data_IF_636713670220
#
_entry.id   IF_636713670220
#
_cell.length_a   1.000
_cell.length_b   1.000
_cell.length_c   1.000
_cell.angle_alpha   90.00
_cell.angle_beta   90.00
_cell.angle_gamma   90.00
#
_symmetry.space_group_name_H-M   'P 1'
#
loop_
_entity.id
_entity.type
_entity.pdbx_description
1 polymer ?
#
# COMPACT_ATOMS: atom_id res chain seq x y z
N UNK A 1 -32.11 5.60 9.56
CA UNK A 1 -31.10 5.96 9.20
C UNK A 1 -29.55 6.38 9.80
N UNK A 2 -30.20 7.88 10.21
CA UNK A 2 -29.37 8.48 10.64
C UNK A 2 -28.49 8.72 11.69
N UNK A 3 -29.08 7.36 12.68
CA UNK A 3 -28.16 7.24 14.19
C UNK A 3 -26.68 5.59 13.24
N UNK A 4 -27.13 5.30 12.16
CA UNK A 4 -26.54 4.07 11.61
C UNK A 4 -25.33 5.24 10.97
N UNK A 5 -25.53 5.95 10.48
CA UNK A 5 -24.66 7.00 9.44
C UNK A 5 -24.08 7.83 10.62
N UNK A 6 -24.40 8.49 11.54
CA UNK A 6 -23.69 8.73 12.64
C UNK A 6 -22.43 7.92 13.18
N UNK A 7 -22.91 6.97 13.74
CA UNK A 7 -22.05 5.44 14.43
C UNK A 7 -21.01 5.57 13.36
N UNK A 8 -21.59 4.84 12.08
CA UNK A 8 -20.25 4.43 10.72
C UNK A 8 -19.59 5.93 11.11
N UNK A 9 -19.32 7.28 11.04
CA UNK A 9 -18.94 8.32 10.86
C UNK A 9 -17.68 8.18 12.10
N UNK A 10 -18.17 8.18 13.15
CA UNK A 10 -17.93 8.21 14.66
C UNK A 10 -16.42 6.55 14.56
N UNK A 11 -17.28 5.27 14.19
CA UNK A 11 -15.98 4.49 13.85
C UNK A 11 -14.88 4.87 12.89
N UNK A 12 -15.04 5.82 11.70
CA UNK A 12 -14.17 5.87 11.05
C UNK A 12 -13.43 7.08 11.68
N UNK A 13 -14.18 8.10 12.52
CA UNK A 13 -13.10 9.18 13.32
C UNK A 13 -12.23 8.47 14.16
N UNK A 14 -12.74 7.69 14.75
CA UNK A 14 -11.60 6.78 15.95
C UNK A 14 -11.17 5.59 15.70
N UNK A 15 -11.47 5.19 14.24
CA UNK A 15 -10.00 4.00 13.54
C UNK A 15 -9.61 5.38 12.29
N UNK A 16 -9.66 6.44 12.33
CA UNK A 16 -9.25 6.72 10.87
C UNK A 16 -7.85 6.53 10.40
N UNK A 17 -6.92 6.43 11.01
CA UNK A 17 -5.45 5.56 10.67
C UNK A 17 -5.55 3.97 10.05
N UNK A 18 -6.50 3.36 10.64
CA UNK A 18 -7.33 2.14 10.23
C UNK A 18 -7.50 2.19 9.00
N UNK A 19 -8.71 3.30 8.76
CA UNK A 19 -9.34 3.84 7.29
C UNK A 19 -8.66 4.56 6.18
N UNK A 20 -7.53 5.22 6.95
CA UNK A 20 -6.51 5.59 5.75
C UNK A 20 -5.95 4.51 4.95
N UNK A 21 -5.32 3.86 5.90
CA UNK A 21 -4.34 2.39 5.57
C UNK A 21 -5.29 1.53 4.68
N UNK A 22 -6.56 1.20 4.92
CA UNK A 22 -7.27 0.48 4.15
C UNK A 22 -7.72 0.92 3.15
N UNK A 23 -8.44 2.52 2.85
CA UNK A 23 -8.97 2.72 1.35
C UNK A 23 -7.59 3.32 0.92
N UNK A 24 -6.21 3.46 1.09
CA UNK A 24 -4.99 3.61 0.04
C UNK A 24 -4.57 2.38 0.04
N UNK A 25 -4.66 1.54 0.63
CA UNK A 25 -4.01 0.08 0.57
C UNK A 25 -4.94 0.00 -0.47
N UNK A 26 -6.20 0.03 -0.53
CA UNK A 26 -7.42 -0.81 -1.53
C UNK A 26 -7.14 -0.08 -3.30
N UNK A 27 -7.20 1.48 -2.99
CA UNK A 27 -6.72 2.32 -3.91
C UNK A 27 -5.14 1.91 -5.11
N UNK A 28 -4.72 1.62 -4.12
CA UNK A 28 -3.48 1.53 -4.67
C UNK A 28 -3.32 0.07 -5.36
N UNK A 29 -3.57 -0.59 -5.02
CA UNK A 29 -4.39 -2.36 -5.43
C UNK A 29 -4.83 -1.88 -6.62
N UNK A 30 -6.14 -0.94 -6.86
CA UNK A 30 -6.99 -0.98 -8.13
C UNK A 30 -6.33 -0.24 -9.00
N UNK A 31 -5.17 0.64 -8.42
CA UNK A 31 -4.37 1.16 -9.64
C UNK A 31 -3.67 0.60 -10.06
N UNK A 32 -2.39 -0.60 -9.41
CA UNK A 32 -1.64 -1.44 -9.98
C UNK A 32 -2.65 -2.48 -11.29
N UNK A 33 -3.76 -2.69 -10.78
CA UNK A 33 -4.70 -3.74 -11.15
C UNK A 33 -5.12 -2.70 -13.10
N UNK A 34 -5.01 -1.75 -13.03
CA UNK A 34 -5.58 -0.94 -14.35
C UNK A 34 -4.14 -0.40 -14.84
N UNK A 35 -2.98 -0.82 -14.62
CA UNK A 35 -1.81 -0.61 -14.82
C UNK A 35 -0.74 -1.61 -15.30
N UNK A 36 -1.29 -2.92 -15.63
CA UNK A 36 -0.39 -3.97 -15.17
C UNK A 36 0.61 -4.13 -16.32
N UNK A 37 1.63 -4.73 -16.11
CA UNK A 37 3.11 -4.86 -16.59
C UNK A 37 3.37 -3.61 -16.97
N UNK A 38 3.12 -2.16 -16.28
CA UNK A 38 3.30 -0.38 -16.88
C UNK A 38 4.94 -0.70 -16.34
N UNK A 39 5.34 -1.21 -15.86
CA UNK A 39 7.10 -1.51 -15.75
C UNK A 39 7.74 -2.04 -17.34
N UNK A 40 7.28 -2.62 -17.83
CA UNK A 40 8.18 -3.18 -19.16
C UNK A 40 7.46 -2.59 -20.26
N UNK A 41 6.28 -1.01 -20.22
CA UNK A 41 6.16 -0.55 -20.79
C UNK A 41 7.34 0.61 -21.35
N UNK A 42 8.10 0.67 -22.54
CA UNK A 42 9.28 1.46 -23.13
C UNK A 42 9.30 2.96 -23.17
N UNK A 43 7.80 3.39 -23.10
CA UNK A 43 7.49 5.03 -22.70
C UNK A 43 7.73 5.15 -21.64
N UNK A 44 7.64 4.40 -20.10
CA UNK A 44 7.66 4.80 -19.01
C UNK A 44 9.61 4.23 -18.41
N UNK A 45 9.54 2.61 -18.72
CA UNK A 45 11.21 2.80 -19.34
C UNK A 45 12.07 2.97 -20.02
N UNK A 46 12.64 4.14 -20.12
CA UNK A 46 13.71 4.85 -21.60
C UNK A 46 14.72 3.60 -22.00
N UNK A 47 14.92 3.09 -23.11
CA UNK A 47 15.89 2.61 -23.50
C UNK A 47 17.16 3.07 -22.84
N UNK A 48 18.08 2.10 -21.90
CA UNK A 48 18.50 0.61 -22.21
C UNK A 48 17.04 -0.02 -21.29
N UNK A 49 16.51 -1.40 -21.65
CA UNK A 49 15.40 -2.27 -20.91
C UNK A 49 16.18 -2.24 -19.73
N UNK A 50 16.13 -2.36 -18.50
CA UNK A 50 16.48 -3.05 -17.25
C UNK A 50 16.81 -4.00 -17.49
N UNK A 51 18.22 -4.62 -17.00
CA UNK A 51 18.67 -5.96 -16.63
C UNK A 51 17.62 -7.24 -16.36
N UNK A 52 17.99 -8.34 -16.90
CA UNK A 52 16.91 -9.67 -16.31
C UNK A 52 16.54 -9.40 -14.99
N UNK A 53 18.03 -9.78 -14.40
CA UNK A 53 17.85 -9.20 -12.32
C UNK A 53 17.44 -8.07 -12.24
N UNK A 54 17.61 -7.07 -12.60
CA UNK A 54 16.41 -5.83 -12.44
C UNK A 54 15.00 -6.32 -12.33
N UNK A 55 14.83 -6.40 -14.02
CA UNK A 55 12.93 -6.84 -13.87
C UNK A 55 12.64 -8.27 -13.02
N UNK A 56 13.43 -9.08 -12.17
CA UNK A 56 13.18 -10.06 -11.92
C UNK A 56 12.97 -9.32 -9.76
N UNK A 57 13.45 -8.67 -10.04
CA UNK A 57 13.79 -7.90 -8.54
C UNK A 57 12.28 -6.65 -8.22
N UNK A 58 11.99 -5.98 -9.27
CA UNK A 58 10.58 -5.22 -9.56
C UNK A 58 9.30 -5.48 -9.93
N UNK A 59 9.13 -6.52 -11.11
CA UNK A 59 8.44 -6.93 -12.09
C UNK A 59 7.08 -7.85 -10.99
N UNK A 60 7.33 -8.47 -9.73
CA UNK A 60 6.19 -8.87 -8.70
C UNK A 60 5.83 -7.02 -8.16
N UNK A 61 5.78 -5.65 -8.68
CA UNK A 61 5.27 -4.79 -8.05
C UNK A 61 4.06 -4.48 -9.04
N UNK A 62 3.98 -4.69 -10.42
CA UNK A 62 3.04 -4.60 -11.23
C UNK A 62 2.26 -5.40 -11.78
N UNK A 63 2.59 -6.94 -10.92
CA UNK A 63 1.92 -8.29 -11.32
C UNK A 63 0.04 -8.08 -10.55
N UNK A 64 -0.73 -8.93 -11.11
CA UNK A 64 -2.31 -9.02 -11.10
C UNK A 64 -2.18 -9.68 -9.54
N UNK A 65 -1.14 -10.69 -9.08
CA UNK A 65 -1.34 -11.32 -7.98
C UNK A 65 -0.48 -10.51 -6.86
N UNK A 66 0.04 -9.53 -7.05
CA UNK A 66 0.57 -8.94 -5.87
C UNK A 66 -0.80 -7.40 -6.21
N UNK A 67 -1.24 -7.27 -6.87
CA UNK A 67 -2.37 -6.30 -6.92
C UNK A 67 -3.69 -6.63 -6.29
N UNK A 68 -3.91 -8.03 -6.37
CA UNK A 68 -5.10 -8.88 -5.95
C UNK A 68 -4.59 -8.71 -3.85
N UNK A 69 -3.15 -9.22 -3.73
CA UNK A 69 -2.75 -8.97 -2.44
C UNK A 69 -3.14 -7.59 -1.72
N UNK A 70 -3.10 -6.53 -2.36
CA UNK A 70 -2.94 -5.03 -2.17
C UNK A 70 -4.78 -4.78 -2.07
N UNK A 71 -5.73 -5.39 -2.98
CA UNK A 71 -6.83 -5.29 -2.96
C UNK A 71 -7.25 -5.87 -1.49
N UNK A 72 -7.03 -6.79 -1.45
CA UNK A 72 -7.76 -7.97 -0.48
C UNK A 72 -7.59 -7.19 1.15
N UNK A 73 -6.23 -6.95 1.20
CA UNK A 73 -5.57 -6.60 2.67
C UNK A 73 -6.29 -5.19 2.74
N UNK A 74 -6.63 -4.24 2.58
CA UNK A 74 -7.15 -2.73 2.03
C UNK A 74 -8.72 -3.57 2.27
N UNK A 75 -9.45 -4.59 1.67
CA UNK A 75 -10.78 -4.71 1.87
C UNK A 75 -10.46 -5.42 3.63
N UNK A 76 -10.18 -5.93 3.70
CA UNK A 76 -9.98 -7.05 5.29
C UNK A 76 -10.15 -5.88 6.05
N UNK A 77 -9.20 -5.23 5.90
CA UNK A 77 -8.75 -3.49 6.75
C UNK A 77 -9.86 -2.77 7.04
N UNK A 78 -10.56 -2.06 6.09
CA UNK A 78 -11.63 -1.69 5.77
C UNK A 78 -13.08 -2.53 6.64
N UNK A 79 -12.66 -3.73 6.47
CA UNK A 79 -14.45 -3.96 6.88
C UNK A 79 -13.56 -4.12 8.68
N UNK A 80 -12.81 -4.15 8.84
CA UNK A 80 -12.11 -3.80 10.44
C UNK A 80 -12.83 -3.10 10.78
N UNK A 81 -12.71 -1.95 10.21
CA UNK A 81 -13.26 -0.54 10.87
C UNK A 81 -14.79 -0.02 10.60
N UNK A 82 -15.09 -1.04 9.75
CA UNK A 82 -16.89 -0.68 9.38
C UNK A 82 -17.37 -1.68 10.51
N UNK A 83 -17.12 -2.47 10.74
CA UNK A 83 -17.68 -3.37 11.51
C UNK A 83 -17.49 -3.43 13.48
N UNK A 84 -16.45 -2.66 13.52
CA UNK A 84 -15.59 -2.36 14.63
C UNK A 84 -15.32 -3.40 15.38
N UNK A 85 -14.29 -4.22 14.59
CA UNK A 85 -13.64 -5.73 14.65
C UNK A 85 -11.72 -5.50 14.67
N UNK A 86 -11.54 -5.65 15.98
CA UNK A 86 -9.68 -5.34 16.47
C UNK A 86 -9.44 -6.85 15.59
N UNK A 87 -9.77 -7.77 15.44
CA UNK A 87 -9.27 -9.16 14.90
C UNK A 87 -8.61 -8.76 12.95
N UNK A 88 -9.93 -8.13 12.07
CA UNK A 88 -9.68 -7.29 11.24
C UNK A 88 -8.91 -6.98 11.08
N UNK A 89 -8.99 -5.59 11.98
CA UNK A 89 -7.78 -4.50 11.93
C UNK A 89 -6.47 -5.29 11.85
N UNK A 90 -6.03 -6.03 12.93
CA UNK A 90 -4.77 -6.42 13.18
C UNK A 90 -4.52 -7.39 11.74
N UNK A 91 -5.10 -8.54 11.42
CA UNK A 91 -5.09 -8.75 10.27
C UNK A 91 -4.38 -8.07 8.89
N UNK A 92 -5.16 -7.41 9.07
CA UNK A 92 -5.36 -6.17 7.68
C UNK A 92 -3.58 -5.18 8.11
N UNK A 93 -3.40 -4.91 8.96
CA UNK A 93 -2.57 -4.53 9.56
C UNK A 93 -1.01 -5.28 9.11
N UNK A 94 -1.40 -6.59 9.63
CA UNK A 94 -0.24 -7.69 9.16
C UNK A 94 0.10 -7.97 7.71
N UNK A 95 -1.42 -7.83 7.07
CA UNK A 95 -0.63 -8.29 5.71
C UNK A 95 -0.60 -7.17 5.09
N UNK A 96 -0.88 -5.81 5.05
CA UNK A 96 -0.53 -4.13 4.90
C UNK A 96 1.33 -4.03 5.20
N UNK A 97 1.47 -4.32 6.06
CA UNK A 97 3.02 -4.30 6.01
C UNK A 97 4.26 -4.90 5.08
N UNK A 98 3.98 -6.30 5.37
CA UNK A 98 5.34 -7.12 4.56
C UNK A 98 4.42 -6.20 2.69
N UNK A 99 3.27 -5.86 2.32
CA UNK A 99 3.14 -5.67 0.86
C UNK A 99 3.71 -4.14 0.54
N UNK A 100 3.72 -3.22 1.87
CA UNK A 100 4.34 -2.00 1.43
C UNK A 100 5.72 -2.28 1.61
N UNK A 101 6.39 -2.92 2.45
CA UNK A 101 7.83 -3.61 2.66
C UNK A 101 8.52 -3.92 1.38
N UNK A 102 8.14 -4.60 0.69
CA UNK A 102 8.11 -5.08 -0.82
C UNK A 102 7.55 -4.27 -1.61
N UNK A 103 6.96 -2.74 -1.50
CA UNK A 103 6.51 -1.86 -2.75
C UNK A 103 7.84 -1.12 -2.67
N UNK A 104 8.09 -0.58 -1.05
CA UNK A 104 9.47 -0.03 -1.15
C UNK A 104 10.85 -0.52 -1.30
N UNK A 105 10.69 -1.79 -1.24
CA UNK A 105 12.39 -3.09 -1.82
C UNK A 105 12.13 -2.41 -3.58
N UNK A 106 10.65 -2.86 -4.13
CA UNK A 106 11.04 -2.46 -5.60
C UNK A 106 11.46 -0.77 -5.94
N UNK A 107 10.82 -0.32 -5.53
CA UNK A 107 11.22 1.24 -5.58
C UNK A 107 12.59 1.45 -5.40
N UNK A 108 13.11 1.17 -4.04
CA UNK A 108 14.63 1.03 -3.81
C UNK A 108 15.54 0.39 -5.05
N UNK A 109 15.44 -0.41 -5.16
CA UNK A 109 16.23 -1.30 -5.85
C UNK A 109 15.66 -0.40 -7.67
N UNK A 110 14.85 -0.16 -7.94
CA UNK A 110 14.56 0.47 -9.31
C UNK A 110 15.20 2.14 -8.88
N UNK A 111 14.90 2.66 -7.70
CA UNK A 111 15.62 4.03 -7.47
C UNK A 111 17.22 3.75 -7.52
N UNK A 112 17.84 2.77 -7.01
CA UNK A 112 19.69 2.26 -6.98
C UNK A 112 19.84 2.55 -8.39
N UNK A 113 19.21 1.72 -9.53
CA UNK A 113 19.54 0.83 -10.46
C UNK A 113 19.39 2.36 -11.96
N UNK A 114 18.07 2.84 -11.83
CA UNK A 114 17.12 3.09 -12.77
C UNK A 114 17.53 4.99 -12.73
N UNK A 115 18.76 5.60 -12.70
CA UNK A 115 19.37 6.90 -12.82
C UNK A 115 18.08 8.06 -12.97
N UNK A 116 17.22 7.59 -14.26
CA UNK A 116 16.37 8.02 -14.96
C UNK A 116 14.95 8.52 -14.88
N UNK A 117 14.23 8.46 -13.30
CA UNK A 117 12.92 8.14 -12.68
C UNK A 117 12.76 9.48 -11.45
N UNK A 118 12.31 10.56 -11.11
CA UNK A 118 12.29 11.00 -10.34
C UNK A 118 10.77 11.58 -9.58
N UNK A 119 9.76 10.54 -9.72
CA UNK A 119 8.63 10.63 -8.86
C UNK A 119 8.47 8.98 -7.64
N UNK A 120 8.88 8.24 -8.07
CA UNK A 120 8.56 7.46 -7.27
C UNK A 120 9.77 7.35 -5.55
N UNK A 121 11.01 8.06 -5.95
CA UNK A 121 11.46 8.38 -4.60
C UNK A 121 10.87 9.12 -3.94
N UNK A 122 9.56 9.86 -4.31
CA UNK A 122 9.02 10.61 -3.19
C UNK A 122 8.04 9.69 -2.56
N UNK A 123 6.93 9.31 -3.45
CA UNK A 123 6.09 8.30 -3.04
C UNK A 123 7.14 7.29 -2.29
N UNK A 124 8.20 6.88 -2.46
CA UNK A 124 8.50 5.83 -1.78
C UNK A 124 8.86 6.40 -0.35
N UNK A 125 9.56 7.49 -0.24
CA UNK A 125 10.06 8.08 0.93
C UNK A 125 8.86 8.73 1.54
N UNK A 126 7.44 9.06 0.84
CA UNK A 126 6.27 9.52 1.61
C UNK A 126 5.87 8.53 2.58
N UNK A 127 5.68 7.02 1.71
CA UNK A 127 5.70 5.65 1.96
C UNK A 127 5.93 5.09 3.20
N UNK A 128 7.45 5.20 3.29
CA UNK A 128 8.39 4.93 4.13
C UNK A 128 7.94 5.50 5.01
N UNK A 129 8.18 7.15 5.46
CA UNK A 129 7.91 8.03 6.22
C UNK A 129 6.83 7.56 7.41
N UNK A 130 5.31 7.13 5.88
CA UNK A 130 4.10 7.01 6.72
C UNK A 130 3.98 5.69 8.01
N UNK A 131 5.08 4.76 6.94
CA UNK A 131 5.02 3.60 7.64
C UNK A 131 5.89 3.69 9.23
N UNK A 132 7.35 4.22 9.29
CA UNK A 132 7.91 4.70 10.54
C UNK A 132 6.87 5.43 11.23
N UNK A 133 6.22 6.39 10.95
CA UNK A 133 4.99 7.75 11.83
C UNK A 133 3.87 6.74 12.21
N UNK A 134 3.51 5.43 11.96
CA UNK A 134 2.65 4.63 12.09
C UNK A 134 2.81 3.71 12.78
N UNK A 135 4.11 3.23 12.93
CA UNK A 135 4.90 2.17 13.80
C UNK A 135 5.75 3.19 15.20
N UNK A 136 5.64 4.20 15.22
CA UNK A 136 6.59 4.54 15.99
C UNK A 136 4.88 5.56 17.09
N UNK A 137 3.89 5.47 16.26
CA UNK A 137 2.72 6.13 17.21
C UNK A 137 2.61 4.11 17.81
N UNK A 138 3.25 3.88 17.74
CA UNK A 138 3.03 2.20 18.50
C UNK A 138 1.97 1.89 19.35
N UNK A 139 0.65 0.83 19.38
CA UNK A 139 -0.10 1.08 20.10
C UNK A 139 -0.12 1.61 21.85
N UNK A 140 0.02 2.65 21.94
CA UNK A 140 -0.64 3.08 23.41
C UNK A 140 -1.89 3.15 23.20
N UNK A 141 -3.00 2.36 23.31
CA UNK A 141 -4.19 1.99 23.76
C UNK A 141 -3.53 2.00 25.06
N UNK A 142 -4.55 3.05 25.88
CA UNK A 142 -4.31 3.33 27.56
C UNK A 142 -4.13 1.99 27.92
N UNK A 143 -3.91 1.65 29.09
CA UNK A 143 -4.55 1.04 30.22
C UNK A 143 -5.16 2.33 31.29
#
# INVERSE_FOLDING_TARGET
>A
MVNKLKRLGQRILVYWSYFSYGLFTLIGGLYIFAHLNYLDDPRVTVPPPPAMWERTSFGFSDDWWFASLFVLAGLVLLIGVFLDKRLFRNVGLIMVAPLYGSLAYAFIVRGLFDFRFNLTWVFAGLAIALLFGTAMRGGWHDD
#
